data_IF_875748322314
#
_entry.id   IF_875748322314
#
_cell.length_a   1.000
_cell.length_b   1.000
_cell.length_c   1.000
_cell.angle_alpha   90.00
_cell.angle_beta   90.00
_cell.angle_gamma   90.00
#
_symmetry.space_group_name_H-M   'P 1'
#
loop_
_entity.id
_entity.type
_entity.pdbx_description
1 polymer ?
#
# COMPACT_ATOMS: atom_id res chain seq x y z
N UNK A 1 0.18 2.64 -1.47
CA UNK A 1 0.76 1.41 -1.42
C UNK A 1 0.07 0.48 -1.78
N UNK A 2 0.21 -0.10 -2.32
CA UNK A 2 -0.38 -1.47 -2.91
C UNK A 2 0.24 -2.62 -2.72
N UNK A 3 -0.62 -3.72 -2.38
CA UNK A 3 0.06 -5.14 -2.09
C UNK A 3 -1.27 -6.24 -2.62
N UNK A 4 -0.66 -7.65 -3.00
CA UNK A 4 -1.20 -8.50 -3.54
C UNK A 4 -1.28 -9.47 -2.62
N UNK A 5 -2.27 -10.19 -2.30
CA UNK A 5 -2.58 -11.02 -1.33
C UNK A 5 -2.66 -12.58 -2.52
N UNK A 6 -2.23 -13.61 -2.16
CA UNK A 6 -2.68 -14.96 -3.12
C UNK A 6 -4.22 -15.29 -2.44
N UNK A 7 -5.01 -15.38 -3.25
CA UNK A 7 -6.49 -16.32 -2.74
C UNK A 7 -6.16 -18.05 -2.85
N UNK A 8 -6.26 -18.86 -1.52
CA UNK A 8 -6.01 -20.24 -1.30
C UNK A 8 -7.49 -20.56 -2.25
N UNK A 9 -6.48 -21.71 -2.81
CA UNK A 9 -7.80 -22.73 -3.86
C UNK A 9 -8.32 -21.66 -4.66
N UNK A 10 -8.31 -20.28 -5.53
CA UNK A 10 -8.50 -19.42 -6.15
C UNK A 10 -10.01 -19.67 -6.20
N UNK A 11 -10.48 -19.53 -4.42
CA UNK A 11 -12.20 -19.24 -4.83
C UNK A 11 -12.31 -18.00 -4.19
N UNK A 12 -12.45 -16.97 -4.77
CA UNK A 12 -13.00 -15.47 -4.97
C UNK A 12 -14.05 -15.07 -3.46
N UNK A 13 -14.85 -16.54 -3.85
CA UNK A 13 -16.35 -15.96 -3.35
C UNK A 13 -16.34 -16.01 -1.63
N UNK A 14 -15.73 -16.54 -1.27
CA UNK A 14 -15.53 -17.06 0.10
C UNK A 14 -14.22 -16.36 1.09
N UNK A 15 -13.40 -16.44 0.19
CA UNK A 15 -12.08 -15.69 0.73
C UNK A 15 -12.11 -14.51 1.95
N UNK A 16 -11.64 -14.91 3.21
CA UNK A 16 -11.69 -14.25 4.18
C UNK A 16 -10.03 -13.53 4.24
N UNK A 17 -10.38 -11.90 4.19
CA UNK A 17 -9.29 -11.23 4.16
C UNK A 17 -8.58 -11.16 5.16
N UNK A 18 -8.91 -11.13 6.19
CA UNK A 18 -8.57 -11.24 7.21
C UNK A 18 -7.04 -12.19 7.52
N UNK A 19 -7.61 -13.08 6.95
CA UNK A 19 -6.57 -14.26 7.21
C UNK A 19 -5.59 -14.36 5.98
N UNK A 20 -5.71 -13.68 5.17
CA UNK A 20 -4.71 -13.62 3.78
C UNK A 20 -3.60 -12.92 4.35
N UNK A 21 -2.39 -13.06 3.61
CA UNK A 21 -0.90 -12.84 3.27
C UNK A 21 -0.78 -11.43 2.72
N UNK A 22 -0.77 -10.57 2.72
CA UNK A 22 -0.36 -9.60 2.14
C UNK A 22 0.78 -9.36 1.88
N UNK A 23 1.35 -8.88 0.75
CA UNK A 23 3.06 -8.35 -0.31
C UNK A 23 2.65 -7.31 -0.53
N UNK A 24 3.68 -6.24 -0.36
CA UNK A 24 3.35 -4.80 -0.49
C UNK A 24 4.50 -5.31 -1.80
N UNK A 25 3.66 -4.97 -3.08
CA UNK A 25 4.13 -4.84 -4.80
C UNK A 25 4.85 -3.41 -4.76
N UNK A 26 3.97 -2.04 -4.34
CA UNK A 26 4.53 -0.45 -5.06
C UNK A 26 4.21 -0.31 -3.09
N UNK A 27 5.25 1.13 -3.14
CA UNK A 27 5.01 2.26 -2.42
C UNK A 27 5.50 3.63 -2.93
N UNK A 28 5.02 4.55 -2.80
CA UNK A 28 5.02 6.20 -3.21
C UNK A 28 4.86 6.39 -1.84
N UNK A 29 6.13 7.52 -1.07
CA UNK A 29 5.81 8.27 -0.27
C UNK A 29 6.18 9.47 -0.34
N UNK A 30 7.16 10.50 0.46
CA UNK A 30 7.83 11.85 -0.02
C UNK A 30 8.51 11.46 -1.07
N UNK A 31 8.47 12.28 -2.18
CA UNK A 31 8.59 12.51 -3.92
C UNK A 31 9.93 13.11 -3.40
N UNK A 32 9.58 14.51 -3.07
CA UNK A 32 11.26 15.52 -2.69
C UNK A 32 10.59 16.26 -1.67
N UNK A 33 11.40 17.46 -0.85
CA UNK A 33 11.46 18.17 0.21
C UNK A 33 12.44 19.28 0.17
N UNK A 34 11.80 20.29 0.26
CA UNK A 34 12.84 21.63 0.59
C UNK A 34 12.92 21.69 1.89
N UNK A 35 12.87 20.97 2.42
CA UNK A 35 12.67 20.82 4.18
C UNK A 35 12.02 21.88 4.90
N UNK A 36 10.67 22.54 4.04
CA UNK A 36 9.61 23.44 4.55
C UNK A 36 8.46 22.60 4.32
N UNK A 37 8.27 22.51 2.90
CA UNK A 37 7.18 21.41 2.40
C UNK A 37 7.82 20.24 1.60
N UNK A 38 6.80 18.80 1.73
CA UNK A 38 7.32 17.72 1.06
C UNK A 38 6.34 18.06 -0.29
N UNK A 39 6.55 17.49 -1.25
CA UNK A 39 5.84 16.92 -2.79
C UNK A 39 5.68 15.37 -2.24
N UNK A 40 4.55 15.29 -2.40
CA UNK A 40 3.90 13.42 -1.89
C UNK A 40 3.86 12.71 -2.83
N UNK A 41 3.62 11.24 -3.02
CA UNK A 41 2.68 10.60 -3.45
C UNK A 41 1.22 10.69 -3.97
N UNK A 42 0.41 11.58 -3.30
CA UNK A 42 -0.94 12.55 -3.59
C UNK A 42 -0.73 13.58 -4.39
N UNK A 43 0.11 14.17 -4.74
CA UNK A 43 0.36 15.27 -5.64
C UNK A 43 0.40 14.71 -6.55
N UNK A 44 1.42 13.47 -7.11
CA UNK A 44 1.73 12.58 -8.05
C UNK A 44 -0.05 12.36 -8.77
N UNK A 45 -0.74 11.90 -7.72
CA UNK A 45 -2.00 10.72 -7.94
C UNK A 45 -2.70 12.37 -8.45
N UNK A 46 -2.63 13.57 -7.69
CA UNK A 46 -3.39 15.27 -8.50
C UNK A 46 -2.97 15.40 -9.74
N UNK A 47 -1.77 15.44 -10.07
CA UNK A 47 -1.40 15.50 -10.94
C UNK A 47 -1.70 14.77 -12.24
N UNK A 48 -2.18 13.32 -11.75
CA UNK A 48 -2.28 12.87 -12.51
C UNK A 48 -3.87 11.87 -12.87
N UNK A 49 -4.89 13.46 -12.47
CA UNK A 49 -5.97 13.58 -13.18
C UNK A 49 -7.08 12.75 -11.70
N UNK A 50 -6.37 12.11 -10.60
CA UNK A 50 -6.95 11.53 -9.27
C UNK A 50 -6.95 9.97 -9.68
N UNK A 51 -5.45 9.56 -10.42
CA UNK A 51 -5.18 8.53 -10.70
C UNK A 51 -4.19 8.30 -10.33
N UNK A 52 -4.11 6.44 -10.09
CA UNK A 52 -2.60 5.87 -9.75
C UNK A 52 -2.64 5.02 -10.65
N UNK A 53 -1.53 4.96 -11.57
CA UNK A 53 -1.37 3.81 -12.55
C UNK A 53 -0.16 2.86 -11.79
N UNK A 54 -0.57 1.44 -11.63
CA UNK A 54 0.25 0.53 -11.06
C UNK A 54 0.63 -0.64 -12.45
N UNK A 55 1.75 -1.03 -12.09
CA UNK A 55 2.24 -2.30 -13.19
C UNK A 55 2.22 -3.53 -12.03
N UNK A 56 1.90 -5.03 -12.51
CA UNK A 56 1.80 -5.94 -11.39
C UNK A 56 3.19 -6.09 -11.80
N UNK A 57 4.06 -6.24 -10.71
CA UNK A 57 5.55 -6.60 -11.24
C UNK A 57 6.17 -8.64 -11.79
N UNK A 58 6.76 -8.34 -12.76
CA UNK A 58 6.88 -9.62 -13.66
C UNK A 58 7.11 -10.89 -12.70
N UNK A 59 7.59 -10.83 -11.71
CA UNK A 59 7.47 -11.84 -10.89
C UNK A 59 6.20 -12.40 -10.16
N UNK A 60 5.38 -11.86 -10.26
CA UNK A 60 4.18 -12.54 -9.29
C UNK A 60 3.72 -13.63 -10.66
N UNK A 61 3.47 -14.58 -9.31
CA UNK A 61 2.94 -16.58 -9.89
C UNK A 61 1.79 -15.94 -10.43
N UNK A 62 1.53 -16.90 -11.20
CA UNK A 62 0.00 -16.87 -12.05
C UNK A 62 -0.89 -16.99 -11.00
N UNK A 63 -1.88 -16.67 -10.38
CA UNK A 63 -3.13 -16.63 -9.96
C UNK A 63 -4.01 -16.32 -9.71
N UNK A 64 -5.60 -16.19 -8.56
CA UNK A 64 -6.06 -15.09 -8.30
C UNK A 64 -5.71 -14.36 -6.98
N UNK A 65 -5.51 -13.20 -6.67
CA UNK A 65 -5.19 -12.61 -6.08
C UNK A 65 -6.35 -11.21 -5.34
N UNK A 66 -5.99 -11.29 -4.16
CA UNK A 66 -6.89 -9.57 -3.75
C UNK A 66 -5.71 -8.60 -3.62
N UNK A 67 -6.05 -8.07 -4.75
CA UNK A 67 -5.39 -6.49 -4.45
C UNK A 67 -5.87 -5.68 -3.31
N UNK A 68 -5.47 -4.88 -2.71
CA UNK A 68 -5.36 -3.47 -1.84
C UNK A 68 -4.05 -2.87 -2.02
N UNK A 69 -4.74 -1.53 -2.72
CA UNK A 69 -4.34 -0.29 -2.52
C UNK A 69 -4.87 0.12 -1.62
N UNK A 70 -3.64 1.72 -1.20
CA UNK A 70 -4.25 2.38 -0.05
C UNK A 70 -3.50 3.96 0.02
N UNK A 71 -4.44 4.68 0.21
CA UNK A 71 -3.74 6.08 0.78
C UNK A 71 -3.86 6.18 2.33
N UNK A 72 -2.23 6.76 2.88
CA UNK A 72 -2.45 7.31 4.05
C UNK A 72 -2.14 8.60 3.88
N UNK A 73 -3.31 9.44 4.46
CA UNK A 73 -3.72 10.81 4.48
C UNK A 73 -2.93 11.01 6.11
N UNK A 74 -1.51 12.14 6.06
CA UNK A 74 -0.96 12.52 6.99
C UNK A 74 -0.90 14.26 7.79
N UNK A 75 -1.98 14.64 7.09
CA UNK A 75 -2.35 16.23 7.54
C UNK A 75 -2.91 16.40 8.66
N UNK A 76 -3.13 15.17 9.59
CA UNK A 76 -3.40 14.96 11.27
C UNK A 76 -2.79 13.94 11.55
N UNK A 77 -1.57 13.61 11.18
CA UNK A 77 -0.48 12.03 11.78
C UNK A 77 0.21 12.95 12.93
N UNK A 78 0.18 14.27 13.26
CA UNK A 78 0.75 14.70 14.26
C UNK A 78 0.44 14.46 15.52
N UNK A 79 -0.32 13.68 15.72
CA UNK A 79 -1.12 13.41 16.81
C UNK A 79 -1.11 11.83 16.70
N UNK A 80 -0.78 10.91 17.43
CA UNK A 80 -1.04 9.26 17.31
C UNK A 80 -2.00 9.30 17.28
N UNK A 81 -2.37 8.35 15.79
CA UNK A 81 -3.23 7.67 15.89
C UNK A 81 -4.90 8.71 15.05
N UNK A 82 -4.04 9.66 14.55
CA UNK A 82 -5.23 10.88 13.89
C UNK A 82 -4.91 10.38 12.49
N UNK A 83 -3.84 9.74 12.23
CA UNK A 83 -3.32 8.98 10.60
C UNK A 83 -4.85 8.74 10.15
N UNK A 84 -4.64 9.10 8.57
CA UNK A 84 -5.97 8.14 8.23
C UNK A 84 -6.24 7.58 6.88
N UNK A 85 -6.28 6.28 7.02
CA UNK A 85 -5.81 4.91 5.87
C UNK A 85 -7.08 5.12 5.04
N UNK A 86 -7.36 4.97 3.97
CA UNK A 86 -8.04 4.61 2.86
C UNK A 86 -8.07 3.56 2.20
N UNK A 87 -8.33 2.34 2.39
CA UNK A 87 -7.59 1.35 2.00
C UNK A 87 -9.34 0.71 0.70
N UNK A 88 -8.65 0.33 -0.09
CA UNK A 88 -9.54 -0.34 -1.35
C UNK A 88 -8.71 -1.14 -2.11
N UNK A 89 -9.99 -2.57 -2.08
CA UNK A 89 -9.38 -3.67 -2.55
C UNK A 89 -10.35 -4.33 -4.01
N UNK A 90 -9.81 -4.88 -4.44
CA UNK A 90 -9.94 -5.41 -6.08
C UNK A 90 -9.62 -6.74 -6.20
N UNK A 91 -10.53 -8.11 -6.82
CA UNK A 91 -10.16 -9.39 -7.16
C UNK A 91 -9.24 -9.23 -8.35
N UNK A 92 -8.26 -10.02 -8.70
CA UNK A 92 -7.48 -10.03 -9.78
C UNK A 92 -7.14 -11.53 -10.05
N UNK A 93 -7.10 -11.58 -11.43
CA UNK A 93 -6.32 -12.66 -12.06
C UNK A 93 -5.09 -12.65 -13.12
N UNK A 94 -4.14 -13.02 -11.88
CA UNK A 94 -3.01 -12.41 -12.73
C UNK A 94 -2.32 -13.43 -13.70
N UNK A 95 -1.81 -13.44 -14.92
CA UNK A 95 -1.27 -14.58 -16.11
C UNK A 95 0.48 -13.67 -15.83
N UNK A 96 0.95 -14.41 -14.90
CA UNK A 96 2.16 -14.24 -14.33
C UNK A 96 3.39 -14.90 -14.47
N UNK A 97 3.95 -15.52 -13.68
CA UNK A 97 6.09 -16.14 -14.03
C UNK A 97 5.32 -17.80 -13.29
N UNK A 98 5.41 -18.92 -14.16
CA UNK A 98 5.26 -20.27 -13.38
C UNK A 98 6.59 -20.30 -12.19
N UNK A 99 6.44 -21.18 -11.59
CA UNK A 99 7.41 -21.44 -10.64
C UNK A 99 7.57 -20.25 -8.85
N UNK A 100 7.61 -18.85 -9.38
CA UNK A 100 7.63 -17.97 -8.52
C UNK A 100 6.99 -17.86 -7.37
N UNK A 101 7.30 -16.95 -6.61
CA UNK A 101 7.19 -16.65 -5.08
C UNK A 101 7.36 -15.29 -5.00
N UNK A 102 5.87 -14.79 -4.09
CA UNK A 102 5.93 -13.49 -3.92
C UNK A 102 7.48 -13.41 -2.72
N UNK A 103 8.25 -12.00 -3.38
CA UNK A 103 9.24 -11.97 -2.15
C UNK A 103 8.88 -10.59 -1.00
N UNK A 104 9.34 -10.79 -0.28
CA UNK A 104 9.63 -9.72 1.36
C UNK A 104 9.07 -10.49 2.09
N UNK A 105 9.03 -9.76 3.14
CA UNK A 105 7.84 -10.29 4.34
C UNK A 105 6.31 -9.85 4.07
N UNK A 106 5.78 -10.72 4.25
CA UNK A 106 4.29 -10.60 4.53
C UNK A 106 3.68 -10.43 5.79
N UNK A 107 2.54 -9.30 5.31
CA UNK A 107 2.01 -9.01 6.80
C UNK A 107 0.33 -9.21 6.77
N UNK A 108 -0.64 -9.06 7.53
CA UNK A 108 -2.17 -9.16 7.70
C UNK A 108 -2.81 -8.11 8.01
N UNK A 109 -3.73 -7.77 7.96
CA UNK A 109 -4.77 -6.29 7.91
C UNK A 109 -5.98 -7.25 8.66
N UNK A 110 -6.09 -6.31 9.88
CA UNK A 110 -5.72 -5.38 10.54
C UNK A 110 -4.14 -6.24 11.42
N UNK A 111 -3.55 -5.40 11.83
CA UNK A 111 -2.14 -5.42 12.54
C UNK A 111 -0.98 -5.20 11.70
N UNK A 112 -0.89 -4.96 10.32
CA UNK A 112 0.22 -4.60 9.44
C UNK A 112 1.43 -3.14 10.00
N UNK A 113 -0.06 -2.07 10.37
CA UNK A 113 0.68 -1.02 11.36
C UNK A 113 -0.07 -0.52 12.45
N UNK A 114 1.02 -0.02 13.12
CA UNK A 114 1.17 0.60 14.64
C UNK A 114 0.67 2.13 14.45
N UNK A 115 -0.59 2.88 15.38
CA UNK A 115 -0.28 4.06 15.39
C UNK A 115 0.58 4.40 15.87
N UNK A 116 1.81 4.48 16.49
CA UNK A 116 3.32 4.85 16.79
C UNK A 116 4.37 4.65 15.58
N UNK A 117 4.19 3.74 14.54
CA UNK A 117 4.87 3.42 14.10
C UNK A 117 5.32 4.94 12.85
N UNK A 118 7.03 4.93 12.58
CA UNK A 118 7.22 6.51 12.32
C UNK A 118 6.97 6.97 11.18
N UNK A 119 6.12 6.61 10.08
CA UNK A 119 5.35 6.58 9.16
C UNK A 119 3.70 7.12 9.27
N UNK A 120 3.66 7.00 10.84
CA UNK A 120 2.00 6.54 11.14
C UNK A 120 1.62 8.03 12.03
N UNK A 121 2.00 7.82 12.85
CA UNK A 121 2.68 9.50 13.76
C UNK A 121 4.11 10.34 13.43
N UNK A 122 3.59 11.11 12.57
CA UNK A 122 4.76 12.09 12.02
C UNK A 122 3.73 13.32 11.65
N UNK A 123 5.06 14.26 12.03
CA UNK A 123 4.54 15.94 12.16
C UNK A 123 5.12 16.47 10.54
N UNK A 124 4.12 16.30 9.47
CA UNK A 124 4.54 16.77 8.29
C UNK A 124 4.58 18.20 7.75
N UNK A 125 4.28 18.71 9.19
CA UNK A 125 4.11 20.70 9.01
C UNK A 125 5.55 21.29 9.63
N UNK A 126 6.53 20.44 10.07
CA UNK A 126 7.98 20.93 10.51
C UNK A 126 8.62 20.33 9.46
N UNK A 127 8.74 20.17 8.30
CA UNK A 127 9.77 20.33 7.35
C UNK A 127 10.55 18.45 7.72
N UNK A 128 9.79 17.65 6.38
CA UNK A 128 10.64 16.12 6.86
C UNK A 128 11.37 16.37 5.78
N UNK A 129 12.42 15.96 6.05
CA UNK A 129 13.69 15.68 4.90
C UNK A 129 14.08 14.34 3.90
N UNK A 130 13.01 13.01 4.83
CA UNK A 130 13.39 11.75 4.63
C UNK A 130 11.61 11.40 4.97
N UNK A 131 10.93 10.03 4.21
CA UNK A 131 10.19 9.38 4.76
C UNK A 131 10.15 8.19 3.81
#
# INVERSE_FOLDING_TARGET
MTYLAPIPNSDVSSVDPTTLTFYKIHQLGLISSDGKKGRWASDIMRESGMTVKLRIPPGIPTGKYVLRHELLALHGAQKEGSAQFYPVCANLEVEGSEGAKLGGKGVKFPGAYRSSDPGVDINIHKGVKAY
#
